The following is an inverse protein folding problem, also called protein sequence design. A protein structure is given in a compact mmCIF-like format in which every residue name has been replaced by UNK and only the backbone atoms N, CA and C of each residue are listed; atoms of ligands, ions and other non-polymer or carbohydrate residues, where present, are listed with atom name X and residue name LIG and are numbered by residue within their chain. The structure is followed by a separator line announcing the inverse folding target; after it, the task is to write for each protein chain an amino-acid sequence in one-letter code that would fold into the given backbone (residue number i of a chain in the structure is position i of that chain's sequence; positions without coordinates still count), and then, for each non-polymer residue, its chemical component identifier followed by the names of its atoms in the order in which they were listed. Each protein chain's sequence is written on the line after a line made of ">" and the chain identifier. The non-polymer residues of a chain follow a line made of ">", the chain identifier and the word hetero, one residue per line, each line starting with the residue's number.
data_IF_525329099682
#
_entry.id   IF_525329099682
#
_cell.length_a   1.000
_cell.length_b   1.000
_cell.length_c   1.000
_cell.angle_alpha   90.00
_cell.angle_beta   90.00
_cell.angle_gamma   90.00
#
_symmetry.space_group_name_H-M   'P 1'
#
loop_
_entity.id
_entity.type
_entity.pdbx_description
1 polymer ?
#
# COMPACT_ATOMS: atom_id res chain seq x y z
N UNK A 1 11.77 -3.75 17.27
CA UNK A 1 12.11 -2.74 17.79
C UNK A 1 13.62 -2.54 17.26
N UNK A 2 13.33 -1.68 16.05
CA UNK A 2 14.91 -1.21 15.62
C UNK A 2 14.70 -0.01 15.54
N UNK A 3 15.40 1.01 16.19
CA UNK A 3 16.27 2.10 16.03
C UNK A 3 16.70 2.55 14.85
N UNK A 4 16.07 2.91 13.67
CA UNK A 4 16.79 3.76 12.64
C UNK A 4 16.49 5.08 12.86
N UNK A 5 17.83 5.93 13.33
CA UNK A 5 18.46 7.03 12.76
C UNK A 5 17.81 8.14 12.65
N UNK A 6 18.24 9.19 13.62
CA UNK A 6 18.33 10.42 13.16
C UNK A 6 17.02 11.33 14.26
N UNK A 7 17.32 11.87 15.04
CA UNK A 7 16.79 13.73 15.52
C UNK A 7 16.51 14.52 14.25
N UNK A 8 15.89 14.21 12.95
CA UNK A 8 15.16 15.40 11.98
C UNK A 8 14.05 15.85 13.55
N UNK A 9 14.34 16.94 14.05
CA UNK A 9 13.34 17.93 14.14
C UNK A 9 12.50 18.07 13.22
N UNK A 10 11.15 17.23 13.02
CA UNK A 10 10.81 17.46 11.38
C UNK A 10 10.23 19.07 11.91
N UNK A 11 10.04 19.99 11.41
CA UNK A 11 9.93 21.09 11.49
C UNK A 11 8.43 21.28 11.68
N UNK A 12 7.72 22.51 11.82
CA UNK A 12 6.13 22.48 12.62
C UNK A 12 5.23 21.85 11.41
N UNK A 13 4.16 21.24 11.76
CA UNK A 13 3.28 20.42 10.52
C UNK A 13 2.16 21.82 10.83
N UNK A 14 1.88 21.83 9.34
CA UNK A 14 1.20 23.00 8.57
C UNK A 14 -0.34 22.55 7.87
N UNK A 15 -0.01 21.25 7.42
CA UNK A 15 -1.14 20.43 6.80
C UNK A 15 -0.78 19.08 6.70
N UNK A 16 -2.07 18.45 7.41
CA UNK A 16 -1.60 16.96 7.43
C UNK A 16 -3.65 16.12 6.97
N UNK A 17 -3.06 15.15 6.40
CA UNK A 17 -4.23 14.04 6.08
C UNK A 17 -3.36 12.97 7.02
N UNK A 18 -4.20 12.53 8.12
CA UNK A 18 -3.53 11.41 8.89
C UNK A 18 -3.89 9.91 7.94
N UNK A 19 -3.08 9.47 8.10
CA UNK A 19 -2.99 7.78 7.48
C UNK A 19 -4.77 7.06 7.83
N UNK A 20 -5.44 7.02 6.51
CA UNK A 20 -6.30 6.97 6.57
C UNK A 20 -6.95 5.49 7.05
N UNK A 21 -6.28 4.62 6.71
CA UNK A 21 -6.33 2.63 6.55
C UNK A 21 -5.89 2.74 7.81
N UNK A 22 -6.67 1.83 8.68
CA UNK A 22 -6.29 1.63 9.69
C UNK A 22 -5.42 0.22 10.20
N UNK A 23 -5.47 -0.64 8.87
CA UNK A 23 -4.97 -1.68 8.24
C UNK A 23 -3.27 -1.83 8.20
N UNK A 24 -2.22 -2.50 8.85
CA UNK A 24 -0.83 -2.73 8.32
C UNK A 24 -1.05 -3.78 7.92
N UNK A 25 -1.45 -4.57 6.69
CA UNK A 25 -1.62 -5.71 6.73
C UNK A 25 -0.13 -6.72 6.31
N UNK A 26 -0.33 -7.97 6.02
CA UNK A 26 0.94 -8.58 5.15
C UNK A 26 0.27 -9.62 4.23
N UNK A 27 1.04 -10.61 3.31
CA UNK A 27 1.05 -11.27 2.05
C UNK A 27 1.19 -12.88 2.80
N UNK A 28 1.78 -13.02 3.75
CA UNK A 28 1.89 -14.25 4.06
C UNK A 28 0.73 -14.41 5.56
N UNK A 29 1.53 -15.42 6.25
CA UNK A 29 0.80 -16.20 7.56
C UNK A 29 0.12 -15.29 8.64
N UNK A 30 -1.03 -14.57 9.13
CA UNK A 30 -2.04 -15.88 9.02
C UNK A 30 -3.19 -15.38 8.15
N UNK A 31 -2.60 -13.86 6.91
CA UNK A 31 -3.43 -13.48 6.01
C UNK A 31 -3.79 -14.38 4.75
N UNK A 32 -2.61 -15.99 4.94
CA UNK A 32 -2.48 -16.49 3.17
C UNK A 32 -3.28 -17.73 3.65
N UNK A 33 -3.58 -17.80 5.62
CA UNK A 33 -4.08 -19.09 5.70
C UNK A 33 -4.53 -20.39 5.20
N UNK A 34 -5.49 -19.21 4.35
CA UNK A 34 -7.47 -20.47 3.30
C UNK A 34 -6.87 -20.53 2.00
N UNK A 35 -5.53 -19.96 1.48
CA UNK A 35 -5.61 -19.77 -0.28
C UNK A 35 -4.97 -20.95 -0.32
N UNK A 36 -4.33 -22.47 0.27
CA UNK A 36 -3.90 -23.54 -0.01
C UNK A 36 -2.42 -22.97 -0.48
N UNK A 37 -1.74 -24.15 -1.30
CA UNK A 37 -0.68 -24.22 -1.84
C UNK A 37 -0.73 -24.67 -3.15
N UNK A 38 0.69 -24.50 -4.23
CA UNK A 38 0.49 -24.66 -5.36
C UNK A 38 1.51 -26.06 -5.27
N UNK A 39 0.77 -26.99 -5.88
CA UNK A 39 1.26 -28.22 -6.56
C UNK A 39 1.91 -28.92 -5.17
N UNK A 40 0.62 -28.93 -3.89
CA UNK A 40 0.67 -29.03 -2.30
C UNK A 40 2.29 -28.93 -1.59
N UNK A 41 2.90 -28.12 -2.08
CA UNK A 41 4.09 -27.73 -1.46
C UNK A 41 4.60 -26.16 -0.90
N UNK A 42 4.18 -25.68 -1.95
CA UNK A 42 4.81 -23.71 -2.04
C UNK A 42 3.27 -23.04 -1.46
N UNK A 43 3.17 -22.43 -0.53
CA UNK A 43 2.08 -21.83 0.35
C UNK A 43 1.71 -20.47 -0.94
N UNK A 44 0.59 -20.76 -1.19
CA UNK A 44 0.13 -19.43 -1.83
C UNK A 44 0.37 -18.28 -1.26
N UNK A 45 0.99 -16.78 -1.74
CA UNK A 45 0.49 -16.00 -0.87
C UNK A 45 -0.56 -14.87 -1.83
N UNK A 46 -1.03 -13.47 -0.83
CA UNK A 46 -1.77 -13.22 -0.81
C UNK A 46 -1.66 -12.66 -2.39
N UNK A 47 -0.62 -11.89 -2.38
CA UNK A 47 0.39 -11.12 -3.23
C UNK A 47 0.29 -9.70 -3.02
N UNK A 48 1.51 -8.52 -3.52
CA UNK A 48 1.19 -7.25 -2.91
C UNK A 48 -0.37 -6.30 -3.49
N UNK A 49 -0.89 -6.78 -4.57
CA UNK A 49 -1.93 -6.18 -5.07
C UNK A 49 -3.21 -7.11 -4.68
N UNK A 50 -3.24 -8.16 -3.86
CA UNK A 50 -4.02 -9.09 -3.16
C UNK A 50 -4.46 -8.29 -1.70
N UNK A 51 -2.90 -8.17 -0.97
CA UNK A 51 -3.14 -7.35 -0.02
C UNK A 51 -3.52 -5.54 -0.09
N UNK A 52 -3.26 -4.56 -0.86
CA UNK A 52 -3.49 -3.84 -0.87
C UNK A 52 -5.11 -3.70 -1.18
N UNK A 53 -5.24 -4.57 -2.62
CA UNK A 53 -7.18 -4.25 -2.29
C UNK A 53 -7.65 -4.80 -1.23
N UNK A 54 -7.36 -5.99 -0.52
CA UNK A 54 -7.87 -6.27 0.78
C UNK A 54 -8.13 -4.94 2.27
N UNK A 55 -7.29 -4.31 2.03
CA UNK A 55 -6.81 -3.45 2.88
C UNK A 55 -8.03 -2.22 2.41
N UNK A 56 -8.06 -2.00 1.34
CA UNK A 56 -8.98 -1.22 0.72
C UNK A 56 -10.46 -1.15 0.97
N UNK A 57 -10.63 -3.09 0.53
CA UNK A 57 -11.98 -3.63 1.20
C UNK A 57 -12.14 -3.20 2.49
N UNK A 58 -11.58 -3.82 3.47
CA UNK A 58 -11.18 -3.47 5.25
C UNK A 58 -11.55 -1.76 5.25
N UNK A 59 -11.10 -0.91 4.61
CA UNK A 59 -11.20 0.47 4.63
C UNK A 59 -12.45 1.00 4.55
N UNK A 60 -13.09 0.43 3.57
CA UNK A 60 -14.36 0.81 3.24
C UNK A 60 -15.49 -0.32 3.77
N UNK A 61 -15.05 -1.21 4.35
CA UNK A 61 -15.90 -2.03 4.62
C UNK A 61 -16.72 -2.69 3.74
N UNK A 62 -16.25 -2.88 2.18
CA UNK A 62 -16.99 -3.00 1.35
C UNK A 62 -18.06 -4.16 1.04
N UNK A 63 -17.65 -5.22 1.95
CA UNK A 63 -18.83 -6.27 2.20
C UNK A 63 -18.77 -6.56 3.63
N UNK A 64 -19.81 -7.86 3.90
CA UNK A 64 -20.41 -7.63 5.42
C UNK A 64 -20.61 -9.18 5.87
N UNK A 65 -19.69 -10.30 4.25
CA UNK A 65 -19.19 -11.64 4.73
C UNK A 65 -18.74 -12.16 3.89
N UNK A 66 -17.94 -13.31 3.64
CA UNK A 66 -17.29 -13.57 2.74
C UNK A 66 -17.41 -15.20 3.46
N UNK A 67 -17.83 -16.63 1.99
CA UNK A 67 -18.23 -17.74 2.04
C UNK A 67 -18.56 -18.34 3.25
N UNK A 68 -20.32 -17.48 3.62
CA UNK A 68 -21.13 -17.33 4.81
C UNK A 68 -20.37 -17.18 6.14
N UNK A 69 -19.36 -16.80 6.49
CA UNK A 69 -18.65 -16.14 7.74
C UNK A 69 -18.71 -14.17 7.83
N UNK A 70 -19.75 -14.03 8.54
CA UNK A 70 -19.78 -12.41 8.93
C UNK A 70 -17.94 -11.60 9.05
N UNK A 71 -17.63 -10.75 8.75
CA UNK A 71 -16.62 -9.78 8.49
C UNK A 71 -16.87 -8.85 10.05
N UNK A 72 -16.33 -9.00 10.58
CA UNK A 72 -16.48 -8.26 12.24
C UNK A 72 -15.12 -6.69 11.48
N UNK A 73 -15.84 -6.38 10.73
CA UNK A 73 -14.89 -4.99 10.58
C UNK A 73 -14.28 -4.36 12.13
N UNK A 74 -15.13 -4.43 13.56
CA UNK A 74 -15.05 -2.87 14.39
C UNK A 74 -13.62 -4.14 15.02
N UNK A 75 -13.91 -5.75 15.15
CA UNK A 75 -12.37 -6.49 15.76
C UNK A 75 -11.53 -6.49 15.04
N UNK A 76 -11.50 -6.93 13.56
CA UNK A 76 -10.76 -6.68 12.60
C UNK A 76 -10.09 -5.67 12.31
N UNK A 77 -10.48 -3.95 12.34
CA UNK A 77 -9.99 -3.05 12.72
C UNK A 77 -9.43 -2.32 14.07
N UNK A 78 -9.54 -2.92 15.20
CA UNK A 78 -8.98 -2.83 16.34
C UNK A 78 -7.43 -2.74 16.07
N UNK A 79 -6.87 -3.67 15.42
CA UNK A 79 -5.50 -3.50 15.59
C UNK A 79 -5.17 -3.20 14.17
N UNK A 80 -3.86 -2.48 13.98
CA UNK A 80 -3.36 -2.54 12.82
C UNK A 80 -2.82 -3.67 11.62
N UNK A 81 -2.45 -4.21 12.28
CA UNK A 81 -1.56 -5.95 11.99
C UNK A 81 -2.32 -7.09 12.52
N UNK A 82 -2.80 -8.16 11.77
CA UNK A 82 -2.87 -9.42 12.07
C UNK A 82 -1.77 -10.21 12.00
N UNK A 83 -1.81 -10.64 13.61
CA UNK A 83 -0.66 -11.69 14.07
C UNK A 83 -1.24 -12.91 14.85
N UNK A 84 -0.31 -13.71 14.89
CA UNK A 84 -0.12 -14.90 15.71
C UNK A 84 -0.92 -14.56 16.96
N UNK A 85 -1.16 -13.35 17.77
CA UNK A 85 -1.04 -13.09 19.06
C UNK A 85 -3.14 -12.55 18.69
N UNK A 86 -3.34 -12.42 17.64
CA UNK A 86 -4.61 -12.08 17.57
C UNK A 86 -5.49 -13.19 17.27
N UNK A 87 -6.92 -13.00 17.85
CA UNK A 87 -8.08 -13.99 17.90
C UNK A 87 -8.02 -14.82 16.22
N UNK A 88 -7.66 -15.96 16.93
CA UNK A 88 -8.05 -17.24 15.69
C UNK A 88 -9.36 -16.86 14.42
N UNK A 89 -10.63 -16.43 15.79
CA UNK A 89 -11.48 -16.25 14.16
C UNK A 89 -11.56 -15.13 13.81
N UNK A 90 -10.89 -13.86 13.91
CA UNK A 90 -10.55 -12.77 13.59
C UNK A 90 -9.22 -13.46 12.36
N UNK A 91 -8.06 -14.37 12.83
CA UNK A 91 -6.91 -14.24 11.79
C UNK A 91 -7.80 -14.97 10.69
N UNK A 92 -9.24 -15.84 11.04
CA UNK A 92 -9.68 -16.51 9.84
C UNK A 92 -10.30 -15.82 9.06
N UNK A 93 -11.20 -14.73 9.68
CA UNK A 93 -12.21 -13.67 8.98
C UNK A 93 -10.69 -13.03 7.80
N UNK A 94 -9.82 -12.86 8.40
CA UNK A 94 -9.28 -11.78 7.52
C UNK A 94 -8.25 -12.72 6.60
N UNK A 95 -8.70 -14.23 6.87
CA UNK A 95 -7.60 -15.11 5.61
C UNK A 95 -8.76 -15.63 4.55
N UNK A 96 -10.04 -15.60 5.18
CA UNK A 96 -10.93 -15.80 3.83
C UNK A 96 -10.98 -14.39 2.96
N UNK A 97 -11.18 -13.28 3.78
CA UNK A 97 -10.92 -11.80 3.24
C UNK A 97 -9.82 -12.00 1.66
N UNK A 98 -9.00 -12.31 2.13
CA UNK A 98 -7.64 -12.34 1.57
C UNK A 98 -7.99 -13.57 0.57
N UNK A 99 -8.13 -14.64 0.80
CA UNK A 99 -8.72 -15.30 0.02
C UNK A 99 -9.40 -15.17 -1.11
N UNK A 100 -10.48 -14.27 -0.99
CA UNK A 100 -11.59 -13.88 -1.87
C UNK A 100 -11.67 -12.79 -2.79
N UNK A 101 -10.73 -12.19 -2.48
CA UNK A 101 -10.50 -10.86 -3.25
C UNK A 101 -8.99 -11.59 -3.66
N UNK A 102 -7.49 -12.25 -3.38
CA UNK A 102 -7.03 -13.00 -4.24
C UNK A 102 -7.84 -13.95 -5.63
N UNK A 103 -8.92 -14.19 -5.70
CA UNK A 103 -9.02 -15.24 -6.30
C UNK A 103 -9.87 -14.15 -7.14
N UNK A 104 -10.70 -13.30 -6.95
CA UNK A 104 -11.42 -12.10 -7.24
C UNK A 104 -10.79 -11.38 -8.49
N UNK A 105 -9.86 -10.99 -8.21
CA UNK A 105 -8.45 -10.29 -8.99
C UNK A 105 -7.76 -10.94 -9.80
N UNK A 106 -8.19 -12.11 -9.71
CA UNK A 106 -7.43 -13.39 -10.74
C UNK A 106 -5.90 -13.29 -10.04
N UNK A 107 -5.46 -13.24 -8.95
CA UNK A 107 -4.03 -13.76 -8.87
C UNK A 107 -3.36 -14.72 -9.89
N UNK A 108 -2.44 -14.64 -10.10
CA UNK A 108 -1.26 -15.93 -10.98
C UNK A 108 -0.42 -16.17 -9.60
N UNK A 109 0.07 -17.12 -9.19
CA UNK A 109 0.79 -17.77 -8.48
C UNK A 109 2.14 -18.62 -9.33
N UNK A 110 3.46 -18.17 -9.02
CA UNK A 110 4.02 -18.74 -9.36
C UNK A 110 4.99 -19.85 -8.64
N UNK A 111 5.82 -20.80 -9.45
CA UNK A 111 6.67 -21.82 -8.49
C UNK A 111 7.72 -21.18 -7.85
N UNK A 112 7.93 -19.98 -7.82
CA UNK A 112 9.20 -19.20 -7.22
C UNK A 112 8.22 -19.08 -5.61
N UNK A 113 7.20 -19.19 -5.63
CA UNK A 113 6.02 -18.60 -3.98
C UNK A 113 5.97 -17.12 -3.93
N UNK A 114 5.75 -16.01 -5.65
CA UNK A 114 5.42 -14.88 -6.05
C UNK A 114 3.99 -14.98 -6.49
N UNK A 115 3.30 -13.93 -6.05
CA UNK A 115 1.89 -13.58 -7.16
C UNK A 115 1.73 -12.67 -7.23
N UNK A 116 1.13 -12.41 -8.51
CA UNK A 116 1.10 -11.18 -9.46
C UNK A 116 -0.49 -11.09 -9.92
N UNK A 117 -1.12 -9.85 -9.94
CA UNK A 117 -2.51 -9.34 -10.55
C UNK A 117 -2.54 -8.24 -11.34
N UNK A 118 -3.32 -7.74 -12.38
CA UNK A 118 -3.81 -6.69 -12.41
C UNK A 118 -4.28 -5.76 -12.61
N UNK A 119 -3.97 -4.46 -12.15
CA UNK A 119 -5.00 -2.87 -11.86
C UNK A 119 -6.35 -3.02 -12.38
N UNK A 120 -6.58 -3.55 -13.55
CA UNK A 120 -7.07 -3.83 -14.32
C UNK A 120 -8.46 -4.80 -13.88
N UNK A 121 -8.39 -5.89 -13.68
CA UNK A 121 -8.86 -6.88 -12.80
C UNK A 121 -9.50 -6.38 -11.04
N UNK A 122 -8.31 -5.67 -10.67
CA UNK A 122 -8.43 -6.01 -9.11
C UNK A 122 -9.74 -3.81 -9.44
N UNK A 123 -9.69 -3.35 -10.33
CA UNK A 123 -10.77 -2.23 -10.60
C UNK A 123 -12.26 -3.31 -10.79
N UNK A 124 -12.38 -3.76 -11.80
CA UNK A 124 -13.46 -4.82 -12.24
C UNK A 124 -13.95 -5.49 -11.08
N UNK A 125 -12.80 -5.77 -9.84
CA UNK A 125 -13.33 -6.54 -8.81
C UNK A 125 -14.10 -5.93 -7.88
N UNK A 126 -13.61 -4.43 -7.31
CA UNK A 126 -14.00 -3.67 -6.78
C UNK A 126 -15.11 -3.11 -6.85
N UNK A 127 -15.31 -2.87 -8.53
CA UNK A 127 -16.71 -2.45 -8.41
C UNK A 127 -18.02 -2.97 -8.45
N UNK A 128 -17.60 -4.54 -8.35
CA UNK A 128 -18.86 -5.66 -8.10
C UNK A 128 -19.44 -5.04 -6.25
N UNK A 129 -18.59 -4.38 -6.03
CA UNK A 129 -18.30 -4.12 -4.05
C UNK A 129 -18.55 -2.13 -3.91
N UNK A 130 -19.04 -1.48 -5.50
CA UNK A 130 -19.58 0.14 -5.13
C UNK A 130 -18.18 0.75 -4.94
N UNK A 131 -16.63 0.13 -4.95
CA UNK A 131 -15.82 0.97 -4.72
C UNK A 131 -15.20 1.11 -6.49
N UNK A 132 -14.33 2.17 -6.50
CA UNK A 132 -13.41 2.67 -8.07
C UNK A 132 -12.60 2.97 -7.88
N UNK A 133 -11.83 3.35 -9.08
CA UNK A 133 -10.15 4.02 -9.01
C UNK A 133 -9.83 4.41 -10.06
N UNK A 134 -9.24 5.51 -10.55
CA UNK A 134 -8.74 6.43 -11.87
C UNK A 134 -8.11 5.39 -12.71
N UNK A 135 -7.95 4.64 -13.48
CA UNK A 135 -7.09 3.57 -14.32
C UNK A 135 -6.37 4.49 -14.80
N UNK A 136 -6.14 5.81 -15.53
CA UNK A 136 -5.57 6.80 -16.08
C UNK A 136 -6.08 6.15 -18.10
N UNK A 137 -4.97 6.49 -18.66
CA UNK A 137 -5.35 6.70 -20.29
C UNK A 137 -5.17 5.02 -20.31
N UNK A 138 -5.79 4.11 -21.10
CA UNK A 138 -5.49 2.66 -21.52
C UNK A 138 -5.56 1.91 -20.23
N UNK A 139 -5.97 2.27 -19.19
CA UNK A 139 -5.57 1.28 -18.30
C UNK A 139 -4.02 1.14 -17.39
N UNK A 140 -3.17 2.09 -17.84
CA UNK A 140 -1.61 2.29 -17.25
C UNK A 140 -1.88 3.30 -16.13
N UNK A 141 -2.37 3.80 -15.27
CA UNK A 141 -2.56 4.55 -13.99
C UNK A 141 -1.86 5.54 -14.60
N UNK A 142 -1.70 6.78 -14.12
CA UNK A 142 -0.83 8.07 -14.30
C UNK A 142 0.61 7.87 -13.73
N UNK A 143 1.48 8.90 -14.52
CA UNK A 143 2.72 9.02 -14.31
C UNK A 143 3.18 9.60 -12.79
N UNK A 144 4.20 9.28 -11.77
CA UNK A 144 4.11 9.97 -10.91
C UNK A 144 4.44 10.96 -10.60
N UNK A 145 3.45 11.87 -9.71
CA UNK A 145 2.94 13.44 -9.65
C UNK A 145 2.41 13.59 -8.34
N UNK A 146 3.29 14.02 -7.61
CA UNK A 146 2.64 14.56 -6.09
C UNK A 146 1.68 15.20 -5.65
N UNK A 147 1.24 15.99 -7.07
CA UNK A 147 -0.19 16.80 -7.07
C UNK A 147 -1.20 16.09 -7.59
N UNK A 148 -1.28 14.82 -8.00
CA UNK A 148 -2.56 13.97 -8.32
C UNK A 148 -2.69 12.95 -6.86
N UNK A 149 -1.07 12.45 -6.20
CA UNK A 149 -1.18 12.39 -4.77
C UNK A 149 -2.25 12.81 -3.79
N UNK A 150 -1.75 14.44 -3.54
CA UNK A 150 -2.38 15.27 -2.81
C UNK A 150 -3.80 15.38 -3.03
N UNK A 151 -4.39 15.71 -4.28
CA UNK A 151 -5.21 15.91 -4.69
C UNK A 151 -6.74 15.07 -4.63
N UNK A 152 -6.13 13.65 -4.71
CA UNK A 152 -6.77 12.23 -4.12
C UNK A 152 -6.65 12.49 -2.58
N UNK A 153 -5.77 12.50 -1.63
CA UNK A 153 -5.69 12.16 0.23
C UNK A 153 -7.10 13.51 0.53
N UNK A 154 -6.44 15.21 -0.17
CA UNK A 154 -7.27 15.79 0.05
C UNK A 154 -8.99 15.64 0.14
N UNK A 155 -9.19 14.82 -0.77
CA UNK A 155 -10.78 13.84 -1.03
C UNK A 155 -11.21 13.19 0.07
N UNK A 156 -10.18 12.37 1.00
CA UNK A 156 -9.89 11.23 1.60
C UNK A 156 -10.13 10.19 0.70
N UNK A 157 -9.39 10.20 -0.07
CA UNK A 157 -9.62 9.10 -1.33
C UNK A 157 -8.41 8.49 -1.19
N UNK A 158 -7.79 7.20 -1.03
CA UNK A 158 -6.26 6.58 -1.12
C UNK A 158 -5.94 6.55 -2.65
N UNK A 159 -4.98 6.21 -2.61
CA UNK A 159 -3.94 6.25 -3.85
C UNK A 159 -3.58 4.66 -4.04
N UNK A 160 -3.71 4.27 -5.09
CA UNK A 160 -3.36 2.64 -5.00
C UNK A 160 -1.86 2.96 -5.86
N UNK A 161 -0.54 2.51 -5.80
CA UNK A 161 0.34 3.12 -6.48
C UNK A 161 1.19 1.23 -6.64
N UNK A 162 1.54 1.52 -8.14
CA UNK A 162 2.92 0.34 -8.91
C UNK A 162 4.23 1.04 -9.09
N UNK A 163 5.38 0.04 -8.38
CA UNK A 163 6.53 -0.07 -8.75
C UNK A 163 6.76 -1.16 -9.68
N UNK A 164 8.26 -0.98 -10.09
CA UNK A 164 9.07 -2.58 -11.04
C UNK A 164 10.32 -1.65 -9.83
N UNK A 165 11.08 -3.29 -9.48
CA UNK A 165 12.53 -2.93 -8.80
C UNK A 165 13.51 -2.28 -9.78
N UNK A 166 14.04 -1.85 -8.90
CA UNK A 166 15.34 -1.21 -9.94
C UNK A 166 16.33 -2.67 -9.91
N UNK A 167 17.17 -2.08 -11.30
CA UNK A 167 18.29 -3.30 -11.13
C UNK A 167 19.19 -3.17 -10.19
N UNK A 168 19.42 -4.41 -9.56
CA UNK A 168 20.48 -5.19 -8.49
C UNK A 168 21.46 -5.23 -9.33
N UNK A 169 22.99 -4.21 -9.22
CA UNK A 169 24.30 -4.44 -9.72
C UNK A 169 24.79 -6.24 -9.33
N UNK A 170 24.01 -6.78 -8.53
CA UNK A 170 24.43 -7.96 -8.19
C UNK A 170 23.54 -9.12 -8.84
N UNK A 171 22.13 -8.65 -9.61
CA UNK A 171 21.60 -9.74 -10.17
C UNK A 171 21.85 -9.54 -11.69
N UNK A 172 22.04 -10.50 -12.19
CA UNK A 172 22.67 -10.48 -13.86
C UNK A 172 21.35 -10.60 -14.53
N UNK A 173 21.24 -9.67 -15.56
CA UNK A 173 20.14 -9.05 -16.55
C UNK A 173 19.54 -10.17 -17.30
N UNK A 174 19.03 -11.28 -16.62
CA UNK A 174 18.02 -12.21 -17.06
C UNK A 174 16.89 -12.61 -16.74
N UNK A 175 16.77 -12.21 -14.65
CA UNK A 175 16.41 -12.68 -13.76
C UNK A 175 14.78 -11.28 -13.65
N UNK A 176 13.68 -11.86 -14.13
CA UNK A 176 12.40 -11.18 -13.81
C UNK A 176 12.42 -10.10 -12.97
N UNK A 177 12.27 -9.33 -13.20
CA UNK A 177 12.02 -7.83 -12.72
C UNK A 177 10.86 -7.89 -11.39
N UNK A 178 11.00 -7.74 -10.16
CA UNK A 178 9.84 -7.54 -9.31
C UNK A 178 9.57 -6.65 -9.42
N UNK A 179 7.59 -7.09 -9.11
CA UNK A 179 6.47 -5.80 -9.28
C UNK A 179 5.82 -5.80 -8.09
N UNK A 180 5.95 -4.18 -7.55
CA UNK A 180 4.91 -4.46 -6.34
C UNK A 180 3.87 -3.11 -6.03
N UNK A 181 3.33 -3.51 -5.41
CA UNK A 181 1.82 -2.24 -4.97
C UNK A 181 1.25 -2.65 -3.76
N UNK A 182 1.32 -1.00 -3.40
CA UNK A 182 1.20 -0.46 -2.22
C UNK A 182 -0.23 0.07 -2.43
N UNK A 183 -0.07 1.20 -0.94
CA UNK A 183 -1.05 2.39 -0.63
C UNK A 183 -0.51 3.64 -0.22
N UNK A 184 -1.12 4.63 -0.75
CA UNK A 184 -1.17 5.80 -0.24
C UNK A 184 -2.39 6.47 0.29
N UNK A 185 -2.17 6.75 1.59
CA UNK A 185 -3.26 6.74 2.48
C UNK A 185 -3.00 8.33 3.54
N UNK A 186 -2.27 8.73 3.02
CA UNK A 186 -2.04 10.46 4.80
C UNK A 186 -0.83 10.97 3.25
N UNK A 187 -0.60 12.15 4.27
CA UNK A 187 0.72 13.40 3.84
C UNK A 187 0.51 13.96 4.95
N UNK A 188 1.61 14.68 5.23
CA UNK A 188 1.98 16.02 5.95
C UNK A 188 2.78 17.21 5.35
N UNK A 189 2.39 18.63 5.79
CA UNK A 189 3.20 19.68 4.89
C UNK A 189 3.60 20.16 6.37
N UNK A 190 5.07 20.68 6.55
CA UNK A 190 6.08 20.64 7.09
C UNK A 190 7.01 21.71 7.02
N UNK A 191 6.79 22.95 7.53
CA UNK A 191 7.85 23.90 8.11
C UNK A 191 8.78 23.17 8.06
N UNK A 192 9.88 24.12 7.15
CA UNK A 192 11.75 23.94 8.07
C UNK A 192 11.80 24.50 8.87
N UNK A 193 12.53 23.90 9.88
CA UNK A 193 13.14 24.30 11.35
C UNK A 193 14.22 25.31 10.57
N UNK A 194 13.92 26.93 10.44
CA UNK A 194 15.22 27.31 9.90
C UNK A 194 15.79 28.57 11.28
N UNK A 195 16.68 29.15 11.61
CA UNK A 195 16.97 29.59 13.02
C UNK A 195 16.48 30.92 12.90
N UNK A 196 16.31 31.49 11.84
CA UNK A 196 15.67 32.82 11.40
C UNK A 196 14.21 32.88 10.66
N UNK A 197 13.04 33.65 11.65
CA UNK A 197 11.71 33.89 10.98
C UNK A 197 11.94 34.62 9.48
N UNK A 198 12.55 35.48 9.19
CA UNK A 198 12.83 35.57 7.66
C UNK A 198 13.58 34.86 6.55
N UNK A 199 14.18 34.03 7.34
CA UNK A 199 14.71 32.86 6.06
C UNK A 199 13.23 32.07 5.98
N UNK A 200 12.73 31.80 7.43
CA UNK A 200 11.52 30.68 6.87
C UNK A 200 10.87 31.36 6.60
N UNK A 201 9.98 32.70 6.15
CA UNK A 201 9.27 32.93 5.21
C UNK A 201 9.31 33.15 4.28
N UNK A 202 10.85 32.65 4.10
CA UNK A 202 11.38 32.46 2.28
C UNK A 202 11.50 31.26 1.69
N UNK A 203 11.62 30.69 2.94
CA UNK A 203 12.41 28.94 2.77
C UNK A 203 10.70 28.18 2.79
N UNK A 204 10.58 27.38 1.54
CA UNK A 204 9.60 25.97 1.02
C UNK A 204 9.06 25.72 2.61
N UNK A 205 7.80 24.46 2.06
CA UNK A 205 7.85 23.46 3.12
C UNK A 205 7.92 22.20 2.01
N UNK A 206 8.45 21.23 3.19
CA UNK A 206 8.44 19.96 2.95
C UNK A 206 7.24 18.98 2.88
N UNK A 207 7.29 18.40 2.10
CA UNK A 207 5.77 17.77 2.19
C UNK A 207 6.03 15.70 1.95
N UNK A 208 5.27 15.11 2.77
CA UNK A 208 5.62 14.31 2.63
C UNK A 208 4.58 12.84 2.41
N UNK A 209 4.35 11.73 1.93
CA UNK A 209 3.41 11.22 2.04
C UNK A 209 3.58 9.68 2.43
N UNK A 210 2.28 9.16 3.15
CA UNK A 210 2.40 7.85 4.00
C UNK A 210 2.16 7.38 3.06
N UNK A 211 3.30 6.30 3.09
CA UNK A 211 2.73 4.81 2.21
C UNK A 211 2.70 3.67 3.11
N UNK A 212 1.67 2.63 2.78
CA UNK A 212 1.86 1.43 3.53
C UNK A 212 1.79 0.11 2.26
N UNK A 213 3.16 -0.21 2.64
CA UNK A 213 3.59 -1.37 1.46
C UNK A 213 3.09 -2.86 1.46
N UNK A 214 1.87 -3.04 2.49
CA UNK A 214 1.25 -4.27 2.91
C UNK A 214 2.57 -5.34 3.01
N UNK A 215 3.70 -5.07 4.14
CA UNK A 215 4.22 -5.87 4.92
C UNK A 215 4.42 -5.59 6.43
N UNK A 216 2.82 -5.78 6.99
CA UNK A 216 2.57 -5.58 8.16
C UNK A 216 3.57 -4.59 9.04
N UNK A 217 2.95 -3.69 8.47
CA UNK A 217 3.92 -2.35 8.91
C UNK A 217 5.19 -2.22 8.64
N UNK A 218 6.14 -2.91 8.34
CA UNK A 218 7.52 -2.79 7.61
C UNK A 218 7.64 -1.59 6.64
N UNK A 219 8.08 -0.60 6.56
CA UNK A 219 8.86 -0.05 5.78
C UNK A 219 7.56 1.01 5.69
N UNK A 220 6.24 1.14 6.60
CA UNK A 220 4.99 1.65 6.21
C UNK A 220 5.84 3.34 6.61
N UNK A 221 5.23 4.10 6.11
CA UNK A 221 5.75 5.50 6.78
C UNK A 221 5.11 6.57 5.64
N UNK A 222 6.15 7.79 6.58
CA UNK A 222 6.16 9.32 5.22
C UNK A 222 8.03 9.30 4.61
N UNK A 223 7.19 9.39 3.72
CA UNK A 223 8.44 9.66 2.32
C UNK A 223 8.30 10.62 1.86
N UNK A 224 9.67 11.76 1.62
CA UNK A 224 9.21 13.19 1.40
C UNK A 224 9.38 13.35 -0.38
N UNK A 225 8.48 14.17 -0.49
CA UNK A 225 8.19 14.46 -1.79
C UNK A 225 9.54 15.52 -2.44
N UNK A 226 10.05 14.54 -3.75
CA UNK A 226 11.52 15.75 -3.96
C UNK A 226 10.95 17.22 -4.66
N UNK A 227 11.89 17.56 -3.75
CA UNK A 227 11.56 19.03 -3.84
C UNK A 227 11.89 20.19 -5.07
N UNK A 228 12.51 19.34 -6.46
CA UNK A 228 12.62 19.70 -7.69
C UNK A 228 11.81 19.42 -8.92
N UNK A 229 11.17 17.69 -8.49
CA UNK A 229 10.93 17.15 -9.26
C UNK A 229 9.25 16.94 -8.94
N UNK A 230 8.81 17.31 -8.46
CA UNK A 230 7.43 16.61 -7.53
C UNK A 230 7.07 14.96 -7.55
N UNK A 231 8.40 14.20 -7.82
CA UNK A 231 8.21 12.92 -7.78
C UNK A 231 8.48 12.56 -6.58
N UNK A 232 8.00 10.99 -5.62
CA UNK A 232 8.68 10.25 -5.06
C UNK A 232 9.35 9.48 -5.16
N UNK A 233 10.54 9.16 -4.29
CA UNK A 233 11.17 7.66 -4.36
C UNK A 233 11.29 7.45 -2.91
N UNK A 234 10.54 5.65 -2.52
CA UNK A 234 10.72 4.89 -1.67
C UNK A 234 11.88 4.27 -1.37
N UNK A 235 12.81 4.65 -0.09
CA UNK A 235 13.62 4.03 0.34
C UNK A 235 13.00 3.15 1.40
N UNK A 236 12.96 1.94 1.01
CA UNK A 236 12.35 0.59 1.81
C UNK A 236 13.46 0.09 2.88
N UNK A 237 14.63 0.25 2.77
CA UNK A 237 15.94 -0.56 3.29
C UNK A 237 15.72 -0.84 4.40
N UNK A 238 16.11 -1.61 5.38
CA UNK A 238 16.77 -2.90 4.95
C UNK A 238 15.74 -3.83 4.37
N UNK A 239 14.08 -3.48 3.84
CA UNK A 239 13.74 -5.10 3.16
C UNK A 239 13.91 -4.91 1.56
N UNK A 240 14.69 -5.31 1.07
CA UNK A 240 15.35 -5.41 -0.25
C UNK A 240 14.46 -6.12 -1.53
N UNK A 241 13.95 -3.97 -1.33
CA UNK A 241 12.88 -4.11 -2.42
C UNK A 241 12.64 -2.78 -2.84
N UNK A 242 13.71 -2.29 -3.68
CA UNK A 242 13.41 -0.54 -4.74
C UNK A 242 12.90 -0.55 -5.39
N UNK A 243 11.37 -0.26 -5.32
CA UNK A 243 10.30 0.08 -6.46
C UNK A 243 10.18 1.23 -7.40
N UNK A 244 11.27 1.66 -7.38
CA UNK A 244 10.69 3.11 -7.83
C UNK A 244 10.98 3.58 -9.70
N UNK A 245 10.86 1.88 -9.96
CA UNK A 245 11.04 2.03 -11.30
C UNK A 245 9.56 2.20 -11.97
N UNK A 246 9.75 3.12 -13.21
CA UNK A 246 8.09 3.13 -13.64
C UNK A 246 7.00 3.24 -12.62
N UNK A 247 7.00 3.87 -11.45
CA UNK A 247 5.67 4.39 -10.73
C UNK A 247 4.66 4.71 -11.53
N UNK A 248 3.39 4.28 -11.18
CA UNK A 248 2.27 4.40 -11.71
C UNK A 248 1.06 4.64 -10.17
N UNK A 249 0.53 5.58 -10.69
CA UNK A 249 -0.70 6.10 -9.57
C UNK A 249 -1.85 5.89 -10.48
N UNK A 250 -2.58 5.21 -9.47
CA UNK A 250 -4.17 4.77 -9.53
C UNK A 250 -5.02 5.36 -8.29
N UNK A 251 -5.02 6.86 -8.49
CA UNK A 251 -6.00 7.80 -7.64
C UNK A 251 -7.03 7.66 -7.23
N UNK A 252 -7.97 8.55 -6.22
CA UNK A 252 -8.86 8.53 -6.13
C UNK A 252 -10.36 7.28 -6.02
N UNK A 253 -9.06 6.35 -5.22
CA UNK A 253 -9.93 5.11 -4.73
C UNK A 253 -10.85 5.33 -3.71
N UNK A 254 -12.28 5.59 -4.47
CA UNK A 254 -13.73 5.59 -3.13
C UNK A 254 -14.78 5.16 -3.71
N UNK A 255 -15.48 4.93 -2.92
CA UNK A 255 -17.14 4.26 -3.21
C UNK A 255 -17.85 5.34 -4.13
N UNK A 256 -18.37 4.65 -4.74
CA UNK A 256 -19.41 5.41 -5.65
C UNK A 256 -20.62 6.25 -4.90
#
# INVERSE_FOLDING_TARGET
>A
MGNGYLNQQWGFLVKEVKPMLRTEWGQNRPYNNELGYINNDIPKVVGCVGTAIAQIVAHYEAMSSVYGHTLDWNLIKERAGIDALTDDDIQHQVALLCKHVAYGIKTEWNMDGTGGASMTNSHKYLETMGVTFNLGKRNKGYDMDAAIIIASLDRGCPVLITGDEEPSETRSSGNKKGGHCWILDGYQVRTRSTPTKLKAMIKSHDVYVHANFGWKGYASGYYMVDRNETSLSFDTRPVEGHYNQRLRLFPMVQRK
#
